data_IF_530430969884
#
_entry.id   IF_530430969884
#
_cell.length_a   1.000
_cell.length_b   1.000
_cell.length_c   1.000
_cell.angle_alpha   90.00
_cell.angle_beta   90.00
_cell.angle_gamma   90.00
#
_symmetry.space_group_name_H-M   'P 1'
#
loop_
_entity.id
_entity.type
_entity.pdbx_description
1 polymer ?
#
# COMPACT_ATOMS: atom_id res chain seq x y z
N UNK A 1 1.02 -10.75 1.14
CA UNK A 1 -0.26 -8.96 1.83
C UNK A 1 -0.06 -8.09 0.83
N UNK A 2 -1.42 -7.79 0.68
CA UNK A 2 -1.24 -6.39 -0.60
C UNK A 2 -0.32 -5.43 -0.27
N UNK A 3 0.48 -4.92 -1.47
CA UNK A 3 1.63 -3.91 -1.46
C UNK A 3 3.35 -5.15 -1.14
N UNK A 4 3.10 -5.68 -1.20
CA UNK A 4 4.42 -6.68 -0.05
C UNK A 4 5.60 -6.62 -1.72
N UNK A 5 4.85 -7.05 -2.80
CA UNK A 5 6.02 -7.03 -4.09
C UNK A 5 6.26 -6.02 -4.48
N UNK A 6 5.42 -4.63 -3.78
CA UNK A 6 6.36 -3.39 -4.21
C UNK A 6 7.20 -3.01 -3.09
N UNK A 7 7.70 -3.69 -2.62
CA UNK A 7 8.75 -3.14 -1.70
C UNK A 7 10.17 -4.37 -1.54
N UNK A 8 9.26 -5.51 -1.72
CA UNK A 8 10.77 -6.34 -1.90
C UNK A 8 10.05 -7.76 -2.44
N UNK A 9 10.80 -7.21 -3.94
CA UNK A 9 10.19 -8.38 -4.76
C UNK A 9 10.27 -9.96 -4.56
N UNK A 10 12.15 -9.87 -4.09
CA UNK A 10 12.70 -10.57 -4.00
C UNK A 10 13.11 -11.44 -3.09
N UNK A 11 11.48 -11.12 -2.23
CA UNK A 11 11.39 -11.68 -0.81
C UNK A 11 10.83 -12.75 -0.92
N UNK A 12 11.35 -14.45 0.01
CA UNK A 12 11.04 -15.84 0.17
C UNK A 12 10.03 -15.55 0.79
N UNK A 13 9.80 -14.92 1.46
CA UNK A 13 8.68 -14.98 2.60
C UNK A 13 7.74 -13.35 2.66
N UNK A 14 6.64 -13.97 1.98
CA UNK A 14 5.47 -12.94 2.12
C UNK A 14 4.38 -13.34 3.10
N UNK A 15 4.02 -12.04 3.83
CA UNK A 15 2.56 -12.35 4.50
C UNK A 15 1.39 -12.97 4.06
N UNK A 16 1.43 -14.39 4.28
CA UNK A 16 -0.25 -14.70 3.43
C UNK A 16 -1.38 -13.89 4.57
N UNK A 17 -2.73 -14.04 3.74
CA UNK A 17 -3.40 -13.23 4.78
C UNK A 17 -4.50 -14.56 5.42
N UNK A 18 -4.81 -14.34 6.57
CA UNK A 18 -5.34 -15.42 7.74
C UNK A 18 -6.58 -15.39 7.91
N UNK A 19 -7.01 -13.96 8.47
CA UNK A 19 -8.57 -13.66 8.49
C UNK A 19 -8.29 -12.35 8.62
N UNK A 20 -9.45 -11.49 8.16
CA UNK A 20 -10.27 -10.28 8.22
C UNK A 20 -10.72 -10.30 9.34
N UNK A 21 -10.92 -9.13 10.54
CA UNK A 21 -11.20 -8.78 11.92
C UNK A 21 -12.58 -8.54 11.01
N UNK A 22 -13.39 -8.84 12.02
CA UNK A 22 -15.05 -8.34 11.41
C UNK A 22 -15.34 -6.98 11.43
N UNK A 23 -14.37 -6.09 12.12
CA UNK A 23 -14.83 -4.58 12.37
C UNK A 23 -14.38 -4.08 10.74
N UNK A 24 -15.02 -3.02 10.74
CA UNK A 24 -14.31 -2.05 9.76
C UNK A 24 -14.37 -0.50 10.39
N UNK A 25 -12.89 -0.14 10.83
CA UNK A 25 -13.09 1.48 11.68
C UNK A 25 -13.31 2.37 10.44
N UNK A 26 -14.62 3.49 11.02
CA UNK A 26 -14.32 4.65 10.41
C UNK A 26 -13.73 6.26 11.20
N UNK A 27 -12.96 5.81 10.31
CA UNK A 27 -11.51 7.29 10.91
C UNK A 27 -12.00 8.88 10.35
N UNK A 28 -11.49 9.49 11.36
CA UNK A 28 -11.97 11.07 10.54
C UNK A 28 -10.71 11.60 10.74
N UNK A 29 -9.80 12.39 9.42
CA UNK A 29 -9.32 12.83 9.50
C UNK A 29 -8.64 13.77 8.27
N UNK A 30 -8.04 14.91 8.42
CA UNK A 30 -7.69 15.66 6.65
C UNK A 30 -9.08 16.17 6.27
N UNK A 31 -10.06 16.34 6.97
CA UNK A 31 -11.34 16.83 6.55
C UNK A 31 -12.36 15.72 6.16
N UNK A 32 -11.73 14.47 6.07
CA UNK A 32 -12.59 13.49 5.13
C UNK A 32 -12.24 12.36 6.48
N UNK A 33 -13.43 11.45 5.86
CA UNK A 33 -13.95 9.64 6.51
C UNK A 33 -13.36 8.47 5.96
N UNK A 34 -12.51 7.95 6.13
CA UNK A 34 -11.88 6.66 5.78
C UNK A 34 -12.31 5.70 6.62
N UNK A 35 -12.49 4.72 5.95
CA UNK A 35 -12.93 3.10 6.36
C UNK A 35 -11.53 2.53 6.59
N UNK A 36 -11.25 1.93 7.13
CA UNK A 36 -9.70 1.04 7.87
C UNK A 36 -10.01 -0.70 8.57
N UNK A 37 -9.74 -1.03 7.14
CA UNK A 37 -9.80 -2.68 7.58
C UNK A 37 -8.50 -3.48 8.15
N UNK A 38 -9.08 -3.93 9.67
CA UNK A 38 -8.01 -4.48 9.71
C UNK A 38 -7.79 -6.45 9.48
N UNK A 39 -6.46 -6.51 9.08
CA UNK A 39 -6.11 -7.91 8.62
C UNK A 39 -5.10 -8.63 9.52
N UNK A 40 -5.64 -9.90 9.56
CA UNK A 40 -4.35 -10.69 10.25
C UNK A 40 -3.44 -11.86 9.33
N UNK A 41 -2.00 -11.97 9.34
CA UNK A 41 -1.52 -12.59 8.73
C UNK A 41 -0.89 -13.75 9.35
N UNK A 42 -0.64 -14.81 8.61
CA UNK A 42 -0.71 -16.18 8.96
C UNK A 42 0.44 -15.99 10.24
N UNK A 43 1.07 -15.44 9.94
CA UNK A 43 2.51 -15.17 11.03
C UNK A 43 1.84 -14.57 12.55
N UNK A 44 0.33 -14.30 12.83
CA UNK A 44 0.02 -13.55 13.81
C UNK A 44 0.30 -11.86 13.44
N UNK A 45 0.55 -11.42 12.55
CA UNK A 45 0.87 -10.04 12.34
C UNK A 45 -0.19 -9.66 12.05
N UNK A 46 -0.60 -8.18 12.30
CA UNK A 46 -1.73 -7.12 12.60
C UNK A 46 -1.01 -6.15 11.36
N UNK A 47 -2.14 -5.96 10.11
CA UNK A 47 -1.76 -5.12 9.54
C UNK A 47 -3.03 -4.10 9.53
N UNK A 48 -2.93 -2.51 8.78
CA UNK A 48 -3.90 -2.37 8.79
C UNK A 48 -4.01 -1.29 7.48
N UNK A 49 -5.52 -1.34 6.81
CA UNK A 49 -5.40 -1.03 5.40
C UNK A 49 -6.35 0.21 5.01
N UNK A 50 -6.22 1.54 4.57
CA UNK A 50 -7.38 2.46 4.67
C UNK A 50 -7.59 2.12 3.41
N UNK A 51 -9.20 2.30 3.17
CA UNK A 51 -10.02 2.09 1.90
C UNK A 51 -9.97 3.84 1.70
N UNK A 52 -9.93 3.89 0.69
CA UNK A 52 -10.17 5.16 -0.09
C UNK A 52 -11.26 5.13 -0.96
N UNK A 53 -12.56 5.85 -0.48
CA UNK A 53 -13.64 5.59 -1.51
C UNK A 53 -13.41 6.47 -2.88
N UNK A 54 -12.76 7.41 -3.21
CA UNK A 54 -12.37 8.19 -4.26
C UNK A 54 -12.08 7.79 -5.85
N UNK A 55 -11.77 6.18 -5.82
CA UNK A 55 -11.43 5.47 -6.96
C UNK A 55 -12.66 4.93 -7.28
N UNK A 56 -13.85 4.34 -6.80
CA UNK A 56 -14.56 3.96 -7.15
C UNK A 56 -15.86 4.75 -8.42
N UNK A 57 -15.89 5.99 -8.27
CA UNK A 57 -17.02 6.65 -8.55
C UNK A 57 -16.47 7.44 -10.13
N UNK A 58 -15.64 6.82 -10.65
CA UNK A 58 -14.75 7.35 -12.26
C UNK A 58 -14.62 6.24 -13.50
N UNK A 59 -15.77 6.66 -13.65
CA UNK A 59 -16.07 6.22 -15.24
C UNK A 59 -14.87 6.46 -15.96
N UNK A 60 -14.20 4.88 -16.65
CA UNK A 60 -13.28 4.81 -17.45
C UNK A 60 -12.48 6.18 -18.08
N UNK A 61 -13.21 6.89 -18.62
CA UNK A 61 -12.96 8.33 -19.24
C UNK A 61 -13.06 9.67 -18.62
N UNK A 62 -13.08 9.63 -17.25
CA UNK A 62 -12.41 10.21 -16.21
C UNK A 62 -11.41 10.01 -15.29
N UNK A 63 -10.95 8.88 -15.83
CA UNK A 63 -10.03 7.60 -14.85
C UNK A 63 -9.12 9.47 -14.76
N UNK A 64 -8.58 9.67 -13.67
CA UNK A 64 -7.97 10.50 -12.99
C UNK A 64 -6.59 10.47 -13.10
N UNK A 65 -5.60 10.69 -14.18
CA UNK A 65 -4.40 9.80 -14.26
C UNK A 65 -2.98 10.32 -13.23
N UNK A 66 -3.51 11.27 -11.97
CA UNK A 66 -3.28 11.43 -10.95
C UNK A 66 -2.61 10.19 -9.98
N UNK A 67 -3.72 9.67 -10.02
CA UNK A 67 -3.05 8.21 -9.00
C UNK A 67 -2.25 7.82 -10.20
N UNK A 68 -1.98 7.07 -10.94
CA UNK A 68 -1.22 6.42 -11.57
C UNK A 68 0.06 7.22 -11.87
N UNK A 69 -0.17 8.62 -12.42
CA UNK A 69 1.05 9.26 -11.70
C UNK A 69 2.12 9.57 -10.20
N UNK A 70 1.00 9.53 -9.41
CA UNK A 70 1.47 9.44 -7.71
C UNK A 70 2.31 7.98 -7.81
N UNK A 71 1.75 6.73 -8.11
CA UNK A 71 1.91 5.54 -8.04
C UNK A 71 3.30 5.18 -8.62
N UNK A 72 3.61 5.78 -10.09
CA UNK A 72 4.68 5.83 -10.87
C UNK A 72 6.06 6.49 -10.17
N UNK A 73 5.47 7.95 -9.94
CA UNK A 73 6.45 8.75 -9.17
C UNK A 73 7.01 7.77 -7.40
N UNK A 74 5.67 7.18 -7.11
CA UNK A 74 6.62 6.60 -5.74
C UNK A 74 7.50 5.28 -6.01
N UNK A 75 6.84 4.59 -7.36
CA UNK A 75 8.05 3.81 -8.09
C UNK A 75 9.35 4.26 -8.49
N UNK A 76 9.68 5.16 -8.92
CA UNK A 76 11.07 5.88 -9.14
C UNK A 76 11.53 6.50 -7.78
N UNK A 77 10.86 6.75 -6.78
CA UNK A 77 11.22 7.40 -6.18
C UNK A 77 12.11 5.94 -4.99
N UNK A 78 11.31 5.09 -4.97
CA UNK A 78 11.89 3.77 -4.06
C UNK A 78 13.21 3.15 -5.34
N UNK A 79 12.94 3.29 -6.59
CA UNK A 79 14.13 2.86 -7.38
C UNK A 79 15.66 3.65 -7.10
N UNK A 80 15.63 4.72 -7.38
CA UNK A 80 16.67 5.62 -6.79
C UNK A 80 16.85 5.32 -5.44
N UNK A 81 16.33 4.86 -4.98
CA UNK A 81 16.22 4.59 -2.86
C UNK A 81 17.06 3.42 -3.03
N UNK A 82 16.86 2.69 -3.70
CA UNK A 82 17.87 1.20 -3.43
C UNK A 82 18.96 1.14 -4.03
N UNK A 83 19.22 2.23 -5.59
CA UNK A 83 20.49 2.28 -5.88
C UNK A 83 21.38 3.06 -4.99
N UNK A 84 21.03 4.13 -4.41
CA UNK A 84 21.83 4.84 -3.21
C UNK A 84 22.35 4.05 -2.29
N UNK A 85 21.25 3.64 -1.69
CA UNK A 85 21.12 2.85 -0.24
C UNK A 85 22.11 1.56 -0.72
N UNK A 86 22.26 0.88 -1.57
CA UNK A 86 23.17 -0.31 -1.74
C UNK A 86 24.61 0.67 -2.16
N UNK A 87 24.84 1.58 -2.61
CA UNK A 87 25.85 2.13 -2.74
C UNK A 87 26.83 2.25 -1.58
N UNK A 88 25.82 2.84 -0.70
CA UNK A 88 26.69 3.92 0.77
C UNK A 88 27.44 2.65 1.39
N UNK A 89 26.88 1.22 0.90
CA UNK A 89 27.48 0.12 1.64
C UNK A 89 29.13 -0.31 0.70
N UNK A 90 29.30 0.29 -0.41
CA UNK A 90 30.76 -0.01 -1.00
C UNK A 90 32.01 1.30 -0.12
N UNK A 91 31.54 2.14 0.76
CA UNK A 91 32.38 3.03 0.84
C UNK A 91 32.75 2.83 2.13
#
# INVERSE_FOLDING_TARGET
MPGELWHAPEANFYFRINKFFPTIERIYKHERYFNCITIRAHNGKIMYYILSNSYQTISIDKCNFQWELEENTIQLLKMINNICIRKEKEL
#
